data_IF_754007594951
#
_entry.id   IF_754007594951
#
_cell.length_a   1.000
_cell.length_b   1.000
_cell.length_c   1.000
_cell.angle_alpha   90.00
_cell.angle_beta   90.00
_cell.angle_gamma   90.00
#
_symmetry.space_group_name_H-M   'P 1'
#
loop_
_entity.id
_entity.type
_entity.pdbx_description
1 polymer ?
#
# COMPACT_ATOMS: atom_id res chain seq x y z
N UNK A 1 -0.85 18.42 11.72
CA UNK A 1 -1.29 17.58 10.69
C UNK A 1 -2.26 17.20 9.84
N UNK A 2 -3.28 17.54 10.60
CA UNK A 2 -4.41 16.82 9.43
C UNK A 2 -4.94 17.68 8.11
N UNK A 3 -4.62 19.04 8.03
CA UNK A 3 -5.62 19.86 7.04
C UNK A 3 -4.37 19.80 5.64
N UNK A 4 -2.86 19.24 5.64
CA UNK A 4 -2.76 19.25 4.51
C UNK A 4 -2.78 17.90 3.90
N UNK A 5 -2.87 16.94 4.84
CA UNK A 5 -3.27 15.49 4.42
C UNK A 5 -4.66 15.69 3.34
N UNK A 6 -5.48 15.95 3.81
CA UNK A 6 -6.64 16.65 3.17
C UNK A 6 -6.71 17.06 1.76
N UNK A 7 -6.18 18.39 2.18
CA UNK A 7 -5.99 19.52 1.22
C UNK A 7 -5.01 18.54 -0.02
N UNK A 8 -4.10 17.35 0.09
CA UNK A 8 -2.97 16.76 -0.85
C UNK A 8 -4.14 15.50 -1.62
N UNK A 9 -5.01 15.03 -1.04
CA UNK A 9 -6.41 14.29 -1.35
C UNK A 9 -7.11 14.57 -2.36
N UNK A 10 -7.53 16.07 -2.22
CA UNK A 10 -8.39 16.40 -3.57
C UNK A 10 -7.57 16.89 -4.62
N UNK A 11 -6.61 17.19 -4.64
CA UNK A 11 -6.24 17.09 -6.29
C UNK A 11 -6.36 16.32 -7.29
N UNK A 12 -6.93 16.36 -8.32
CA UNK A 12 -6.49 15.84 -9.41
C UNK A 12 -5.55 16.19 -10.71
N UNK A 13 -4.92 15.03 -11.71
CA UNK A 13 -4.51 15.41 -12.11
C UNK A 13 -4.88 16.47 -13.35
N UNK A 14 -4.05 17.80 -13.47
CA UNK A 14 -4.08 19.27 -14.16
C UNK A 14 -4.54 19.98 -13.16
N UNK A 15 -5.09 20.32 -12.23
CA UNK A 15 -5.24 20.95 -10.88
C UNK A 15 -3.82 21.57 -10.88
N UNK A 16 -2.73 21.28 -10.98
CA UNK A 16 -1.94 22.34 -10.49
C UNK A 16 -0.92 21.38 -11.76
N UNK A 17 0.24 22.19 -12.18
CA UNK A 17 1.55 21.59 -12.83
C UNK A 17 2.25 20.88 -11.51
N UNK A 18 2.93 19.46 -11.89
CA UNK A 18 4.05 18.68 -11.17
C UNK A 18 5.33 18.66 -11.69
N UNK A 19 5.94 18.98 -10.72
CA UNK A 19 7.53 18.86 -11.29
C UNK A 19 8.10 18.42 -10.05
N UNK A 20 9.74 18.28 -10.29
CA UNK A 20 10.66 17.80 -8.96
C UNK A 20 10.82 18.91 -8.54
N UNK A 21 10.39 19.16 -7.18
CA UNK A 21 11.07 20.64 -6.30
C UNK A 21 11.55 19.73 -5.04
N UNK A 22 11.59 20.82 -4.24
CA UNK A 22 12.12 20.98 -2.69
C UNK A 22 10.91 21.83 -1.93
N UNK A 23 10.58 21.19 -0.96
CA UNK A 23 10.52 19.71 -0.92
C UNK A 23 9.65 19.25 -1.78
N UNK A 24 9.74 17.74 -1.67
CA UNK A 24 8.23 17.25 -2.93
C UNK A 24 7.35 17.31 -2.89
N UNK A 25 6.56 17.27 -3.98
CA UNK A 25 5.37 17.84 -3.95
C UNK A 25 4.44 15.72 -4.04
N UNK A 26 3.41 16.20 -3.07
CA UNK A 26 2.52 15.07 -2.57
C UNK A 26 1.11 15.24 -3.23
N UNK A 27 0.78 14.34 -3.36
CA UNK A 27 -1.27 14.02 -3.46
C UNK A 27 -1.23 12.79 -4.57
N UNK A 28 -2.72 12.74 -4.97
CA UNK A 28 -3.65 12.03 -5.18
C UNK A 28 -3.39 12.18 -7.16
N UNK A 29 -3.64 13.30 -7.46
CA UNK A 29 -2.83 13.76 -9.03
C UNK A 29 -1.35 12.99 -9.13
N UNK A 30 -0.50 12.97 -8.29
CA UNK A 30 0.83 12.51 -8.34
C UNK A 30 0.60 10.86 -8.71
N UNK A 31 -0.30 10.19 -7.55
CA UNK A 31 -0.51 8.95 -7.59
C UNK A 31 -1.08 8.44 -8.85
N UNK A 32 -1.96 9.44 -9.78
CA UNK A 32 -3.01 8.87 -10.64
C UNK A 32 -1.43 9.09 -11.68
N UNK A 33 -0.91 10.11 -11.60
CA UNK A 33 0.20 10.23 -12.76
C UNK A 33 1.34 9.01 -12.70
N UNK A 34 1.93 8.55 -12.12
CA UNK A 34 2.74 7.28 -11.31
C UNK A 34 2.03 5.91 -12.08
N UNK A 35 0.70 5.93 -11.85
CA UNK A 35 0.09 5.07 -12.52
C UNK A 35 -0.56 4.74 -14.01
N UNK A 36 -0.62 6.06 -14.57
CA UNK A 36 -0.34 6.08 -15.82
C UNK A 36 0.66 6.36 -16.44
N UNK A 37 1.93 6.56 -16.15
CA UNK A 37 3.22 6.38 -16.26
C UNK A 37 3.34 4.66 -16.75
N UNK A 38 3.03 3.77 -15.33
CA UNK A 38 3.53 2.57 -15.50
C UNK A 38 2.75 1.85 -16.39
N UNK A 39 1.61 1.70 -16.23
CA UNK A 39 0.62 1.22 -17.63
C UNK A 39 0.82 1.97 -18.61
N UNK A 40 1.51 2.73 -19.23
CA UNK A 40 2.00 3.14 -20.59
C UNK A 40 3.47 2.53 -20.55
N UNK A 41 4.28 1.75 -19.66
CA UNK A 41 5.53 1.32 -20.01
C UNK A 41 6.77 1.95 -19.35
N UNK A 42 6.05 3.24 -18.62
CA UNK A 42 7.04 4.20 -18.12
C UNK A 42 7.40 3.88 -16.67
N UNK A 43 8.77 3.58 -16.08
CA UNK A 43 9.09 3.33 -14.80
C UNK A 43 9.11 4.51 -13.94
N UNK A 44 8.04 5.10 -13.38
CA UNK A 44 7.82 5.78 -12.38
C UNK A 44 8.77 5.63 -10.97
N UNK A 45 9.12 4.51 -10.85
CA UNK A 45 9.25 4.03 -9.09
C UNK A 45 8.04 3.60 -8.34
N UNK A 46 7.95 3.63 -7.15
CA UNK A 46 6.78 3.42 -6.22
C UNK A 46 5.82 4.31 -6.88
N UNK A 47 4.44 4.00 -6.67
CA UNK A 47 2.88 4.80 -6.65
C UNK A 47 2.85 4.88 -5.73
N UNK A 48 4.04 5.87 -5.00
CA UNK A 48 3.76 6.71 -3.40
C UNK A 48 2.94 8.00 -3.74
N UNK A 49 2.59 9.00 -4.45
CA UNK A 49 1.86 9.56 -4.79
C UNK A 49 2.73 10.81 -4.44
N UNK A 50 4.61 10.78 -4.15
CA UNK A 50 5.39 11.82 -4.00
C UNK A 50 6.29 11.82 -5.66
N UNK A 51 6.40 13.21 -5.92
CA UNK A 51 7.42 13.51 -7.26
C UNK A 51 8.46 13.53 -6.74
N UNK A 52 8.90 12.30 -7.25
CA UNK A 52 10.63 12.00 -6.76
C UNK A 52 11.40 12.27 -8.07
N UNK A 53 12.33 11.97 -8.62
CA UNK A 53 13.34 11.36 -9.52
C UNK A 53 13.23 10.74 -10.22
N UNK A 54 12.38 9.61 -9.91
CA UNK A 54 11.81 8.47 -10.81
C UNK A 54 10.49 8.41 -11.52
N UNK A 55 9.82 9.27 -10.84
CA UNK A 55 8.24 10.19 -11.47
C UNK A 55 8.94 11.17 -12.55
N UNK A 56 10.23 11.91 -12.65
CA UNK A 56 10.88 12.91 -13.51
C UNK A 56 10.79 12.55 -14.33
N UNK A 57 12.12 11.48 -14.18
CA UNK A 57 12.65 10.73 -15.23
C UNK A 57 11.44 9.64 -16.01
N UNK A 58 10.56 9.22 -15.21
CA UNK A 58 9.63 8.75 -16.38
C UNK A 58 8.77 9.51 -16.93
N UNK A 59 8.30 10.69 -16.68
CA UNK A 59 7.81 11.88 -17.15
C UNK A 59 8.46 12.48 -18.67
N UNK A 60 10.14 12.48 -18.03
CA UNK A 60 10.66 12.83 -19.50
C UNK A 60 10.76 11.97 -20.62
N UNK A 61 10.94 10.63 -19.83
CA UNK A 61 11.04 9.58 -21.24
C UNK A 61 9.53 9.31 -21.73
N UNK A 62 7.98 9.76 -21.14
CA UNK A 62 7.40 9.84 -21.67
C UNK A 62 6.62 10.95 -22.52
N UNK A 63 7.27 11.81 -22.33
CA UNK A 63 7.39 13.58 -22.99
C UNK A 63 8.07 12.71 -24.32
N UNK A 64 9.52 12.39 -24.21
CA UNK A 64 10.02 12.35 -25.32
C UNK A 64 9.38 11.27 -26.62
N UNK A 65 8.53 10.36 -25.89
CA UNK A 65 7.79 9.04 -26.89
C UNK A 65 6.86 9.97 -27.38
N UNK A 66 6.10 10.94 -26.36
CA UNK A 66 4.65 11.71 -27.29
C UNK A 66 5.49 12.74 -28.37
N UNK A 67 6.81 13.28 -28.30
CA UNK A 67 7.06 14.26 -29.16
C UNK A 67 6.72 15.68 -28.67
N UNK A 68 6.89 15.68 -27.01
CA UNK A 68 6.93 16.56 -26.34
C UNK A 68 7.61 17.25 -25.85
N UNK A 69 8.16 18.42 -25.46
CA UNK A 69 9.60 18.63 -24.87
C UNK A 69 10.04 17.71 -23.76
N UNK A 70 10.98 17.11 -23.30
CA UNK A 70 11.04 16.65 -22.01
C UNK A 70 11.93 17.08 -20.99
N UNK A 71 10.92 18.12 -20.35
CA UNK A 71 11.26 19.01 -19.26
C UNK A 71 10.86 18.54 -18.32
N UNK A 72 10.41 17.22 -17.92
CA UNK A 72 9.63 16.91 -16.66
C UNK A 72 8.57 17.13 -15.63
N UNK A 73 7.99 18.18 -16.41
CA UNK A 73 7.26 19.30 -16.34
C UNK A 73 5.34 18.85 -16.68
N UNK A 74 4.94 18.38 -15.43
CA UNK A 74 3.33 17.98 -16.06
C UNK A 74 2.52 19.03 -15.72
N UNK A 75 2.41 19.65 -17.62
CA UNK A 75 1.61 20.68 -17.58
C UNK A 75 0.38 20.28 -18.31
N UNK A 76 -0.64 21.44 -19.09
CA UNK A 76 -1.45 20.66 -19.40
C UNK A 76 -1.14 19.76 -21.31
N UNK A 77 -0.36 19.92 -21.57
CA UNK A 77 -0.22 18.96 -22.86
C UNK A 77 0.51 17.68 -22.82
N UNK A 78 0.79 17.25 -21.08
CA UNK A 78 1.37 15.99 -21.03
C UNK A 78 0.23 15.46 -20.16
N UNK A 79 -0.48 16.15 -19.10
CA UNK A 79 -1.96 15.81 -19.23
C UNK A 79 -2.56 15.37 -20.10
N UNK A 80 -3.00 16.10 -21.04
CA UNK A 80 -3.85 15.41 -22.40
C UNK A 80 -3.24 14.97 -23.19
N UNK A 81 -1.90 14.35 -23.62
CA UNK A 81 -0.84 13.45 -23.73
C UNK A 81 -1.45 11.94 -23.22
N UNK A 82 -1.40 12.33 -21.97
CA UNK A 82 -1.81 10.71 -21.23
C UNK A 82 -3.22 10.38 -20.89
N UNK A 83 -3.95 11.85 -21.04
CA UNK A 83 -5.40 11.31 -21.24
C UNK A 83 -6.07 10.65 -22.81
N UNK A 84 -5.31 10.91 -23.53
CA UNK A 84 -5.53 10.11 -25.00
C UNK A 84 -5.10 8.57 -24.94
N UNK A 85 -4.00 8.55 -24.40
CA UNK A 85 -3.09 7.27 -24.02
C UNK A 85 -4.21 6.26 -22.91
N UNK A 86 -4.89 6.75 -21.83
CA UNK A 86 -5.54 6.02 -20.63
C UNK A 86 -6.52 5.34 -21.35
N UNK A 87 -7.51 5.40 -22.45
CA UNK A 87 -8.53 4.56 -23.47
C UNK A 87 -8.04 3.55 -23.95
N UNK A 88 -6.74 3.25 -24.07
CA UNK A 88 -5.96 2.58 -25.26
C UNK A 88 -5.72 1.03 -24.63
N UNK A 89 -4.95 0.93 -23.36
CA UNK A 89 -4.80 -0.46 -22.44
C UNK A 89 -4.83 -1.28 -21.87
N UNK A 90 -6.10 -1.20 -21.32
CA UNK A 90 -6.80 -1.50 -20.09
C UNK A 90 -6.80 -3.09 -19.57
N UNK A 91 -5.57 -3.82 -20.11
CA UNK A 91 -5.45 -5.30 -19.93
C UNK A 91 -4.24 -5.81 -19.95
N UNK A 92 -2.82 -4.77 -19.78
CA UNK A 92 -1.50 -5.28 -19.61
C UNK A 92 -1.47 -4.85 -18.36
N UNK A 93 -0.32 -6.06 -16.98
CA UNK A 93 0.01 -5.75 -15.92
C UNK A 93 0.85 -4.64 -16.01
N UNK A 94 0.82 -3.43 -15.45
CA UNK A 94 1.55 -2.62 -15.28
C UNK A 94 3.26 -3.02 -15.08
N UNK A 95 3.99 -2.23 -15.40
CA UNK A 95 5.48 -2.57 -14.75
C UNK A 95 5.51 -3.11 -13.00
N UNK A 96 5.05 -1.76 -12.34
CA UNK A 96 5.26 -1.62 -10.59
C UNK A 96 4.37 -3.09 -10.34
N UNK A 97 3.64 -3.55 -10.96
CA UNK A 97 2.94 -4.92 -10.40
C UNK A 97 3.44 -6.23 -11.02
N UNK A 98 4.15 -5.98 -12.21
CA UNK A 98 5.33 -7.30 -12.30
C UNK A 98 6.38 -6.58 -11.25
N UNK A 99 6.78 -5.49 -11.26
CA UNK A 99 8.16 -5.39 -9.90
C UNK A 99 7.95 -6.09 -8.68
N UNK A 100 6.74 -5.55 -8.22
CA UNK A 100 6.09 -6.28 -6.77
C UNK A 100 6.34 -7.81 -6.76
N UNK A 101 5.33 -8.32 -8.17
CA UNK A 101 5.61 -9.68 -7.96
C UNK A 101 6.91 -10.62 -7.70
N UNK A 102 7.87 -9.64 -8.80
CA UNK A 102 9.22 -10.73 -8.77
C UNK A 102 9.82 -10.32 -7.48
N UNK A 103 9.86 -9.41 -7.20
CA UNK A 103 10.44 -8.79 -5.46
C UNK A 103 9.58 -10.17 -4.74
N UNK A 104 8.52 -10.15 -4.41
CA UNK A 104 7.28 -11.17 -3.71
C UNK A 104 8.26 -12.77 -3.89
N UNK A 105 8.44 -13.26 -5.29
CA UNK A 105 8.48 -14.89 -5.66
C UNK A 105 9.63 -14.51 -4.98
N UNK A 106 11.03 -13.71 -4.63
CA UNK A 106 12.59 -13.92 -4.44
C UNK A 106 12.53 -14.51 -2.88
N UNK A 107 11.32 -14.11 -2.07
CA UNK A 107 11.53 -14.05 -0.95
C UNK A 107 10.58 -14.92 0.06
N UNK A 108 10.73 -16.23 0.56
CA UNK A 108 9.60 -16.87 1.36
C UNK A 108 9.76 -17.24 2.67
N UNK A 109 9.28 -17.35 3.34
CA UNK A 109 8.87 -17.87 4.93
C UNK A 109 9.42 -16.56 5.75
N UNK A 110 9.38 -17.09 6.89
CA UNK A 110 9.14 -15.70 8.41
C UNK A 110 10.62 -15.53 8.60
N UNK A 111 11.83 -16.74 8.52
CA UNK A 111 12.81 -15.76 9.02
C UNK A 111 13.58 -15.27 8.31
N UNK A 112 13.64 -14.02 9.25
CA UNK A 112 14.93 -13.10 8.87
C UNK A 112 13.47 -11.92 8.22
N UNK A 113 12.06 -12.22 7.94
CA UNK A 113 11.57 -11.14 6.91
C UNK A 113 11.20 -10.44 7.95
N UNK A 114 11.38 -8.86 7.73
CA UNK A 114 11.25 -7.48 8.33
C UNK A 114 9.68 -7.12 8.02
N UNK A 115 9.27 -7.52 9.18
CA UNK A 115 7.73 -7.19 8.96
C UNK A 115 7.30 -6.30 10.02
N UNK A 116 6.63 -5.22 9.71
CA UNK A 116 6.28 -4.09 9.93
C UNK A 116 4.36 -4.14 10.71
N UNK A 117 4.34 -3.96 12.14
CA UNK A 117 3.14 -4.21 12.58
C UNK A 117 2.32 -2.97 13.25
N UNK A 118 1.56 -2.32 13.28
CA UNK A 118 0.59 -1.12 13.29
C UNK A 118 -0.31 -1.31 13.87
N UNK A 119 -0.97 0.04 14.90
CA UNK A 119 -1.88 0.58 15.84
C UNK A 119 -2.29 2.03 15.13
N UNK A 120 -3.44 2.28 15.69
CA UNK A 120 -4.04 3.88 16.16
C UNK A 120 -4.83 4.13 17.04
N UNK A 121 -4.79 3.27 18.01
CA UNK A 121 -5.61 3.39 19.13
C UNK A 121 -5.97 1.79 20.14
N UNK A 122 -5.80 1.54 20.99
CA UNK A 122 -6.91 0.67 21.85
C UNK A 122 -6.66 -0.81 21.44
N UNK A 123 -5.35 -1.38 20.40
CA UNK A 123 -5.10 -2.41 20.33
C UNK A 123 -4.30 -3.30 20.76
N UNK A 124 -2.84 -1.99 21.20
CA UNK A 124 -1.40 -2.33 21.73
C UNK A 124 -1.20 -3.73 21.72
N UNK A 125 -2.02 -4.65 22.75
CA UNK A 125 -1.95 -5.66 23.32
C UNK A 125 -2.09 -6.52 22.29
N UNK A 126 -3.16 -6.71 21.56
CA UNK A 126 -2.83 -7.15 20.33
C UNK A 126 -1.96 -7.91 19.41
N UNK A 127 -1.32 -6.37 19.01
CA UNK A 127 0.10 -6.05 18.36
C UNK A 127 1.07 -6.49 19.01
N UNK A 128 1.44 -6.31 20.49
CA UNK A 128 2.91 -6.74 21.11
C UNK A 128 2.64 -8.33 21.17
N UNK A 129 1.46 -8.60 20.93
CA UNK A 129 1.02 -10.42 21.19
C UNK A 129 1.40 -10.72 19.65
N UNK A 130 0.98 -10.25 18.83
CA UNK A 130 0.95 -11.07 17.57
C UNK A 130 2.79 -10.77 17.33
N UNK A 131 3.13 -9.35 16.93
CA UNK A 131 4.91 -9.29 17.17
C UNK A 131 5.64 -10.40 17.91
N UNK A 132 5.56 -10.32 18.95
CA UNK A 132 5.86 -11.56 20.08
C UNK A 132 5.88 -12.98 19.34
N UNK A 133 5.01 -13.48 18.42
CA UNK A 133 4.84 -15.06 17.62
C UNK A 133 5.61 -14.70 16.67
N UNK A 134 5.36 -13.66 15.77
CA UNK A 134 5.94 -13.46 14.55
C UNK A 134 7.40 -13.44 14.88
N UNK A 135 8.26 -12.55 15.98
CA UNK A 135 9.97 -13.15 16.69
C UNK A 135 10.22 -14.14 16.43
N UNK A 136 9.53 -14.84 17.34
CA UNK A 136 9.71 -16.39 18.01
C UNK A 136 9.64 -17.38 16.79
N UNK A 137 8.90 -16.92 15.75
CA UNK A 137 8.95 -17.61 14.13
C UNK A 137 10.27 -17.01 13.26
N UNK A 138 11.20 -16.34 13.85
CA UNK A 138 12.44 -16.07 13.50
C UNK A 138 12.42 -14.34 12.60
N UNK A 139 11.32 -14.33 12.42
CA UNK A 139 10.70 -12.67 11.86
C UNK A 139 11.64 -11.53 12.93
N UNK A 140 11.78 -10.09 12.19
CA UNK A 140 12.44 -9.61 12.59
C UNK A 140 11.40 -8.16 12.16
N UNK A 141 10.76 -7.85 13.63
CA UNK A 141 9.72 -7.33 13.55
C UNK A 141 9.78 -5.76 14.44
N UNK A 142 9.23 -4.52 13.48
CA UNK A 142 8.72 -3.42 14.27
C UNK A 142 7.31 -3.30 14.48
N UNK A 143 6.71 -2.83 15.56
CA UNK A 143 6.00 -2.35 15.99
C UNK A 143 5.44 -1.07 16.10
N UNK A 144 4.36 -0.39 15.68
CA UNK A 144 4.04 1.18 15.61
C UNK A 144 2.32 1.31 16.72
N UNK A 145 2.70 2.32 17.15
CA UNK A 145 1.53 2.68 18.14
C UNK A 145 1.35 3.94 17.96
N UNK A 146 0.73 4.20 16.71
CA UNK A 146 0.68 5.84 16.83
C UNK A 146 -0.56 6.44 16.26
N UNK A 147 -1.28 7.52 15.96
CA UNK A 147 -2.58 7.88 14.86
C UNK A 147 -2.53 7.80 13.68
N UNK A 148 -1.17 8.45 13.58
CA UNK A 148 -0.61 8.78 12.10
C UNK A 148 -0.42 7.79 10.95
N UNK A 149 -1.12 7.27 10.07
CA UNK A 149 -1.08 6.49 9.27
C UNK A 149 0.28 6.76 8.22
N UNK A 150 0.43 7.82 8.08
CA UNK A 150 1.59 8.44 7.14
C UNK A 150 2.60 8.83 7.98
N UNK A 151 3.12 9.07 9.38
CA UNK A 151 4.25 8.63 10.22
C UNK A 151 4.33 7.20 9.73
N UNK A 152 3.05 6.28 10.41
CA UNK A 152 3.87 5.10 9.99
C UNK A 152 3.85 4.80 8.43
N UNK A 153 3.63 4.96 7.36
CA UNK A 153 4.28 4.86 6.04
C UNK A 153 6.05 4.78 6.14
N UNK A 154 6.02 6.33 6.82
CA UNK A 154 7.51 7.05 6.51
C UNK A 154 8.43 5.82 7.62
N UNK A 155 7.71 5.53 8.82
CA UNK A 155 8.85 4.92 9.54
C UNK A 155 9.33 3.45 8.81
N UNK A 156 8.32 2.66 8.22
CA UNK A 156 8.10 1.13 7.71
C UNK A 156 8.94 1.38 6.38
N UNK A 157 9.09 2.64 6.02
CA UNK A 157 10.18 2.72 4.91
C UNK A 157 11.06 2.89 5.03
N UNK A 158 11.53 3.61 6.39
CA UNK A 158 12.88 3.95 6.51
C UNK A 158 13.86 2.72 7.37
N UNK A 159 12.72 2.34 7.75
CA UNK A 159 13.04 0.87 8.43
C UNK A 159 13.31 -0.27 7.13
N UNK A 160 12.77 -0.14 6.14
CA UNK A 160 13.24 -1.11 4.77
C UNK A 160 12.24 -2.05 5.00
N UNK A 161 11.03 -2.34 5.66
CA UNK A 161 10.39 -3.26 5.78
C UNK A 161 10.02 -3.74 5.14
N UNK A 162 9.22 -5.29 4.81
CA UNK A 162 9.09 -6.26 3.30
C UNK A 162 7.63 -6.23 3.39
N UNK A 163 6.95 -6.22 4.83
CA UNK A 163 5.34 -6.04 4.61
C UNK A 163 4.78 -5.43 5.92
N UNK A 164 3.74 -4.74 5.96
CA UNK A 164 2.78 -4.11 6.71
C UNK A 164 1.49 -4.68 6.75
N UNK A 165 1.59 -4.71 8.87
CA UNK A 165 -0.20 -5.19 8.95
C UNK A 165 -0.29 -4.19 9.78
N UNK A 166 -1.11 -3.63 9.24
CA UNK A 166 -2.25 -2.63 10.18
C UNK A 166 -3.24 -3.10 11.05
N UNK A 167 -3.77 -2.88 12.22
CA UNK A 167 -4.98 -2.90 13.25
C UNK A 167 -5.81 -1.75 13.29
N UNK A 168 -6.95 -1.83 13.25
CA UNK A 168 -8.14 -0.53 14.02
C UNK A 168 -8.96 -0.99 14.39
N UNK A 169 -9.64 -0.39 15.49
CA UNK A 169 -11.06 -0.44 16.00
C UNK A 169 -11.96 -0.24 14.93
N UNK A 170 -13.43 -0.51 14.60
CA UNK A 170 -14.03 0.02 14.03
C UNK A 170 -15.55 -0.76 14.32
N UNK A 171 -16.42 0.32 14.17
CA UNK A 171 -17.80 0.01 14.81
C UNK A 171 -18.40 -0.71 13.53
N UNK A 172 -18.24 -0.16 11.99
CA UNK A 172 -18.79 0.09 11.18
C UNK A 172 -18.09 -0.48 10.22
N UNK A 173 -17.94 -0.75 8.69
CA UNK A 173 -17.19 -1.34 7.54
C UNK A 173 -15.54 -1.96 7.87
N UNK A 174 -16.46 -3.44 8.58
CA UNK A 174 -15.13 -4.23 9.39
C UNK A 174 -14.86 -4.92 7.88
N UNK A 175 -13.07 -5.12 7.36
CA UNK A 175 -12.67 -4.86 6.38
C UNK A 175 -11.20 -5.10 6.71
N UNK A 176 -10.56 -5.74 5.48
CA UNK A 176 -8.82 -5.71 5.28
C UNK A 176 -8.61 -5.20 3.82
N UNK A 177 -8.59 -3.85 4.45
CA UNK A 177 -8.09 -2.95 3.50
C UNK A 177 -6.32 -3.25 2.53
N UNK A 178 -6.67 -3.41 1.35
CA UNK A 178 -5.33 -3.33 0.21
C UNK A 178 -5.08 -2.02 -0.62
N UNK A 179 -4.17 -1.75 -1.11
CA UNK A 179 -4.39 -0.81 -1.78
C UNK A 179 -4.38 -1.17 -3.70
N UNK A 180 -5.27 -0.60 -3.84
CA UNK A 180 -5.57 -0.13 -5.14
C UNK A 180 -6.48 0.77 -6.04
N UNK A 181 -6.07 1.08 -6.79
CA UNK A 181 -7.07 2.00 -8.05
C UNK A 181 -7.86 1.77 -8.90
N UNK A 182 -8.47 2.81 -10.05
CA UNK A 182 -9.09 2.01 -11.11
C UNK A 182 -7.54 1.60 -12.04
N UNK A 183 -6.40 1.45 -12.00
CA UNK A 183 -5.36 1.12 -13.25
C UNK A 183 -4.21 0.32 -12.39
N UNK A 184 -4.70 0.05 -10.68
CA UNK A 184 -3.30 -0.41 -10.57
C UNK A 184 -3.90 -1.72 -9.13
N UNK A 185 -3.43 -2.50 -8.96
CA UNK A 185 -3.57 -3.38 -7.68
C UNK A 185 -2.30 -4.03 -7.43
N UNK A 186 -1.88 -3.83 -5.93
CA UNK A 186 -1.20 -4.62 -4.91
C UNK A 186 -1.23 -5.80 -5.19
N UNK A 187 -0.35 -6.65 -5.74
CA UNK A 187 -1.09 -7.93 -6.35
C UNK A 187 -0.50 -8.73 -4.30
N UNK A 188 0.79 -7.93 -4.32
CA UNK A 188 0.62 -8.58 -2.80
C UNK A 188 -0.02 -8.57 -1.44
N UNK A 189 -0.31 -7.14 -1.57
CA UNK A 189 -1.32 -6.34 -0.81
C UNK A 189 -2.31 -7.10 -0.89
N UNK A 190 -3.11 -7.07 -2.28
CA UNK A 190 -4.16 -8.34 -2.13
C UNK A 190 -4.18 -9.42 -1.55
N UNK A 191 -3.49 -10.41 -2.02
CA UNK A 191 -2.62 -12.08 -1.61
C UNK A 191 -2.75 -11.51 0.28
N UNK A 192 -2.21 -10.74 0.68
CA UNK A 192 -2.07 -10.31 2.19
C UNK A 192 -3.72 -10.34 3.15
N UNK A 193 -4.62 -9.41 1.86
CA UNK A 193 -5.62 -9.25 2.81
C UNK A 193 -6.72 -10.24 2.37
N UNK A 194 -6.66 -10.95 1.51
CA UNK A 194 -7.54 -12.15 1.35
C UNK A 194 -6.97 -13.29 2.36
N UNK A 195 -5.46 -13.50 2.65
CA UNK A 195 -5.46 -14.47 4.03
C UNK A 195 -5.73 -13.68 5.18
N UNK A 196 -5.77 -12.24 5.34
CA UNK A 196 -5.67 -11.69 6.50
C UNK A 196 -7.72 -11.84 6.92
N UNK A 197 -8.54 -11.62 5.67
CA UNK A 197 -9.88 -11.51 5.55
C UNK A 197 -10.35 -12.91 6.02
N UNK A 198 -9.81 -13.79 5.48
CA UNK A 198 -10.74 -15.11 5.98
C UNK A 198 -10.18 -15.73 7.30
N UNK A 199 -8.78 -15.26 8.09
CA UNK A 199 -8.21 -15.71 9.25
C UNK A 199 -8.64 -14.61 10.74
N UNK A 200 -9.30 -13.37 10.24
CA UNK A 200 -10.52 -12.84 11.08
C UNK A 200 -11.52 -13.64 11.29
N UNK A 201 -12.20 -13.89 10.32
CA UNK A 201 -13.57 -14.58 10.78
C UNK A 201 -13.76 -15.64 12.37
N UNK A 202 -12.77 -16.25 12.30
CA UNK A 202 -12.93 -16.94 13.24
C UNK A 202 -13.18 -16.34 14.97
N UNK A 203 -11.70 -16.07 14.75
CA UNK A 203 -11.22 -15.15 16.24
C UNK A 203 -13.02 -14.14 16.33
N UNK A 204 -13.27 -12.95 15.82
CA UNK A 204 -14.36 -12.38 15.64
C UNK A 204 -15.42 -12.33 15.49
N UNK A 205 -15.56 -13.76 14.75
CA UNK A 205 -17.24 -14.36 14.26
C UNK A 205 -17.75 -13.34 13.39
N UNK A 206 -17.50 -12.79 12.50
CA UNK A 206 -17.90 -11.61 11.55
C UNK A 206 -17.04 -11.26 10.33
N UNK A 207 -17.81 -11.30 9.11
CA UNK A 207 -16.54 -11.08 7.83
C UNK A 207 -15.81 -9.67 7.99
N UNK A 208 -14.64 -9.73 7.51
CA UNK A 208 -13.97 -8.75 7.28
C UNK A 208 -13.42 -8.97 5.84
N UNK A 209 -14.43 -8.55 4.81
CA UNK A 209 -13.87 -8.49 3.26
C UNK A 209 -12.83 -7.80 2.91
N UNK A 210 -11.89 -8.69 1.90
CA UNK A 210 -10.76 -7.86 1.32
C UNK A 210 -11.11 -6.44 0.89
N UNK A 211 -10.87 -5.34 0.70
CA UNK A 211 -11.69 -4.10 -0.36
C UNK A 211 -10.27 -3.64 -0.35
N UNK A 212 -10.36 -2.76 -1.86
CA UNK A 212 -9.73 -1.81 -2.46
C UNK A 212 -9.55 -0.73 -1.85
N UNK A 213 -8.48 -0.11 -1.19
CA UNK A 213 -8.56 1.29 -0.76
C UNK A 213 -7.00 1.86 -0.73
N UNK A 214 -7.68 3.57 -0.57
CA UNK A 214 -6.47 5.04 -1.00
C UNK A 214 -5.73 5.22 0.26
N UNK A 215 -5.92 4.40 1.37
CA UNK A 215 -5.59 5.38 2.90
C UNK A 215 -3.91 5.84 3.10
N UNK A 216 -3.65 6.10 3.76
CA UNK A 216 -2.33 6.92 3.96
C UNK A 216 -1.32 6.00 3.94
N UNK A 217 -1.15 4.92 4.73
CA UNK A 217 -0.44 4.28 4.85
C UNK A 217 -0.32 2.90 3.89
N UNK A 218 -1.84 2.69 3.27
CA UNK A 218 -1.42 1.61 1.81
C UNK A 218 -1.09 2.42 0.77
N UNK A 219 -1.29 3.56 0.45
CA UNK A 219 -0.61 4.46 -0.83
C UNK A 219 0.88 5.09 -0.50
N UNK A 220 1.35 5.42 0.71
CA UNK A 220 3.10 5.79 0.84
C UNK A 220 3.43 5.16 1.31
N UNK A 221 3.39 3.71 1.28
CA UNK A 221 4.10 2.35 1.60
C UNK A 221 4.87 1.96 0.59
N UNK A 222 6.37 1.56 0.96
CA UNK A 222 6.95 0.59 -0.31
C UNK A 222 6.91 -0.89 -0.38
N UNK A 223 5.90 -1.14 0.78
CA UNK A 223 5.94 -2.52 0.88
C UNK A 223 4.40 -3.21 0.48
N UNK A 224 4.05 -4.30 0.15
CA UNK A 224 2.71 -5.02 0.44
C UNK A 224 2.05 -4.27 1.82
N UNK A 225 1.05 -4.22 2.04
CA UNK A 225 0.24 -3.85 3.47
C UNK A 225 -1.27 -3.76 3.42
N UNK A 226 -1.40 -3.91 4.46
CA UNK A 226 -3.07 -4.72 4.86
C UNK A 226 -3.11 -3.28 5.61
N UNK A 227 -4.60 -2.92 5.88
CA UNK A 227 -5.63 -1.81 7.17
C UNK A 227 -6.31 -3.04 8.06
N UNK A 228 -6.63 -3.51 8.98
CA UNK A 228 -7.69 -4.12 9.33
C UNK A 228 -8.36 -3.38 10.46
N UNK A 229 -9.66 -3.02 9.29
CA UNK A 229 -10.89 -2.49 10.73
C UNK A 229 -11.45 -3.80 11.19
N UNK A 230 -11.77 -3.86 12.98
CA UNK A 230 -11.70 -4.84 13.17
C UNK A 230 -13.03 -4.24 14.40
N UNK A 231 -13.50 -5.27 14.59
CA UNK A 231 -14.66 -5.04 14.92
C UNK A 231 -15.22 -4.28 16.78
N UNK A 232 -15.94 -4.46 17.61
CA UNK A 232 -16.41 -4.07 18.96
C UNK A 232 -14.78 -4.33 19.78
N UNK A 233 -14.47 -3.57 20.36
CA UNK A 233 -13.45 -3.28 21.41
C UNK A 233 -13.35 -4.39 22.35
N UNK A 234 -14.58 -4.12 23.30
CA UNK A 234 -14.08 -5.70 24.18
C UNK A 234 -13.79 -6.93 23.81
N UNK A 235 -14.75 -7.71 22.48
CA UNK A 235 -15.02 -8.56 22.09
C UNK A 235 -13.07 -8.60 21.08
N UNK A 236 -12.65 -7.82 20.69
CA UNK A 236 -11.20 -7.71 20.26
C UNK A 236 -9.98 -7.78 21.47
N UNK A 237 -10.44 -7.17 22.65
CA UNK A 237 -9.39 -7.50 23.59
C UNK A 237 -9.64 -8.58 23.84
N UNK A 238 -10.73 -9.57 24.18
CA UNK A 238 -11.22 -10.69 24.80
C UNK A 238 -10.44 -11.47 24.13
N UNK A 239 -10.18 -11.75 22.90
CA UNK A 239 -9.99 -12.69 21.63
C UNK A 239 -8.53 -12.68 20.86
N UNK A 240 -7.88 -11.06 21.66
CA UNK A 240 -6.12 -10.81 21.29
C UNK A 240 -5.50 -12.25 20.89
N UNK A 241 -5.48 -13.16 21.75
CA UNK A 241 -4.32 -14.22 21.77
C UNK A 241 -5.06 -14.97 20.35
N UNK A 242 -6.02 -15.32 20.32
CA UNK A 242 -6.41 -15.83 19.56
C UNK A 242 -6.41 -15.44 17.81
N UNK A 243 -6.70 -13.97 17.79
CA UNK A 243 -6.62 -13.18 16.00
C UNK A 243 -5.15 -13.19 16.47
N UNK A 244 -4.33 -12.74 17.42
CA UNK A 244 -2.87 -12.77 17.26
C UNK A 244 -2.30 -13.76 16.35
N UNK A 245 -2.83 -15.27 17.06
CA UNK A 245 -2.63 -16.83 15.88
C UNK A 245 -3.21 -16.57 14.76
N UNK A 246 -4.37 -16.63 14.52
CA UNK A 246 -4.64 -16.91 13.32
C UNK A 246 -4.43 -15.47 12.35
N UNK A 247 -3.57 -14.14 12.71
CA UNK A 247 -2.86 -13.29 12.26
C UNK A 247 -1.56 -13.85 11.96
N UNK A 248 -0.77 -14.31 12.85
CA UNK A 248 0.40 -14.65 12.46
C UNK A 248 0.20 -15.90 11.13
N UNK A 249 -0.48 -16.95 11.48
CA UNK A 249 -0.73 -17.54 10.53
C UNK A 249 -0.65 -17.17 9.02
N UNK A 250 -1.95 -16.76 8.90
CA UNK A 250 -2.35 -15.21 7.87
C UNK A 250 -0.80 -15.02 7.03
N UNK A 251 0.02 -14.52 7.95
CA UNK A 251 1.22 -13.69 7.32
C UNK A 251 2.16 -15.11 6.83
N UNK A 252 2.33 -15.90 7.96
CA UNK A 252 3.30 -17.08 7.44
C UNK A 252 2.79 -17.71 6.56
N UNK A 253 1.10 -17.87 5.89
CA UNK A 253 0.72 -18.18 4.66
C UNK A 253 0.88 -17.27 3.28
N UNK A 254 0.79 -16.20 3.83
CA UNK A 254 1.19 -15.11 1.98
C UNK A 254 3.06 -14.83 2.61
N UNK A 255 3.90 -15.08 3.08
CA UNK A 255 5.25 -15.28 2.59
C UNK A 255 5.42 -16.79 2.09
N UNK A 256 4.94 -17.66 2.19
CA UNK A 256 5.15 -18.44 1.36
C UNK A 256 4.12 -18.63 0.03
N UNK A 257 3.13 -17.86 -0.22
CA UNK A 257 2.35 -17.51 -1.10
C UNK A 257 1.88 -16.18 -1.64
N UNK A 258 2.80 -15.00 -1.43
CA UNK A 258 2.25 -13.80 -1.53
C UNK A 258 1.16 -13.63 -2.84
N UNK A 259 1.25 -14.19 -3.75
CA UNK A 259 0.21 -13.74 -4.83
C UNK A 259 -0.57 -14.55 -5.23
N UNK A 260 -1.99 -13.94 -5.44
CA UNK A 260 -2.69 -14.96 -5.56
C UNK A 260 -2.93 -15.70 -6.99
N UNK A 261 -2.61 -16.45 -7.21
CA UNK A 261 -3.02 -17.55 -8.98
C UNK A 261 -3.86 -16.76 -9.37
N UNK A 262 -3.84 -16.21 -10.70
CA UNK A 262 -4.85 -15.76 -12.02
C UNK A 262 -6.09 -17.10 -11.99
N UNK A 263 -6.95 -17.51 -11.76
CA UNK A 263 -7.99 -18.73 -12.33
C UNK A 263 -8.10 -18.21 -14.05
#
# INVERSE_FOLDING_TARGET
>A
HTWAALIEADFRLGDRMLYLRSPMTRGDDITDLQQRLGSLGFDAGYVDGIFGSDTESAVRNFQANQGLTPDGVVGPDTVMALGRLAGRRSGEKTIAEVRETERLRSQQGLQGRRIVVGETGGVAALIDTLARRLRADGAEVLTLHQPDLSAHAKTANEWDGAVYLGVTLATEDLSVAYFQTEGFVSAGGRGLAEHASHAIVGPLNAPHPAVGMRIPILRETRMPAVWCRVGDPARVVERAPALALSLRDALARWCDRPVLRAD
#
